data_IF_973723915881
#
_entry.id   IF_973723915881
#
_cell.length_a   1.000
_cell.length_b   1.000
_cell.length_c   1.000
_cell.angle_alpha   90.00
_cell.angle_beta   90.00
_cell.angle_gamma   90.00
#
_symmetry.space_group_name_H-M   'P 1'
#
loop_
_entity.id
_entity.type
_entity.pdbx_description
1 polymer ?
#
# COMPACT_ATOMS: atom_id res chain seq x y z
N UNK A 1 -7.06 13.30 -3.40
CA UNK A 1 -6.48 12.17 -3.82
C UNK A 1 -5.95 12.66 -5.28
N UNK A 2 -4.60 12.17 -5.77
CA UNK A 2 -3.78 11.95 -7.06
C UNK A 2 -4.14 10.73 -7.98
N UNK A 3 -4.75 10.30 -8.85
CA UNK A 3 -4.82 8.99 -9.93
C UNK A 3 -4.39 8.80 -10.55
N UNK A 4 -3.32 8.19 -10.83
CA UNK A 4 -3.17 7.51 -11.45
C UNK A 4 -3.46 6.41 -12.69
N UNK A 5 -2.58 6.66 -14.19
CA UNK A 5 -3.26 6.08 -15.21
C UNK A 5 -3.46 4.50 -15.18
N UNK A 6 -2.80 3.75 -14.32
CA UNK A 6 -3.80 2.58 -13.99
C UNK A 6 -4.81 2.24 -12.80
N UNK A 7 -5.22 3.55 -12.45
CA UNK A 7 -6.42 3.46 -11.32
C UNK A 7 -5.95 4.05 -9.93
N UNK A 8 -4.86 3.61 -9.74
CA UNK A 8 -4.63 3.78 -8.36
C UNK A 8 -4.61 5.40 -7.63
N UNK A 9 -5.16 5.35 -6.57
CA UNK A 9 -4.95 6.41 -6.01
C UNK A 9 -4.55 6.65 -4.76
N UNK A 10 -3.81 8.24 -4.27
CA UNK A 10 -2.50 8.00 -3.30
C UNK A 10 -2.86 9.53 -2.88
N UNK A 11 -2.50 9.46 -1.56
CA UNK A 11 -2.32 10.94 -1.07
C UNK A 11 -1.38 10.95 -0.03
N UNK A 12 -0.65 11.67 0.39
CA UNK A 12 0.82 11.92 1.04
C UNK A 12 -0.24 12.87 2.61
N UNK A 13 -0.40 12.02 3.50
CA UNK A 13 -1.11 12.57 4.53
C UNK A 13 0.02 12.94 5.38
N UNK A 14 1.18 12.81 5.43
CA UNK A 14 2.67 13.18 6.13
C UNK A 14 3.58 12.85 4.66
N UNK A 15 4.10 14.37 4.74
CA UNK A 15 5.06 14.09 3.74
C UNK A 15 6.48 13.69 4.38
N UNK A 16 7.51 12.95 4.24
CA UNK A 16 8.82 12.56 4.53
C UNK A 16 9.94 13.21 4.35
N UNK A 17 10.68 13.14 4.54
CA UNK A 17 11.78 14.00 4.73
C UNK A 17 12.89 13.62 4.48
N UNK A 18 13.10 12.56 4.37
CA UNK A 18 14.23 11.26 4.12
C UNK A 18 14.56 10.94 2.89
N UNK A 19 15.07 9.58 2.42
CA UNK A 19 15.87 9.20 1.17
C UNK A 19 14.27 8.99 1.07
N UNK A 20 14.25 9.46 -0.74
CA UNK A 20 13.31 8.69 -1.78
C UNK A 20 13.24 7.16 -2.66
N UNK A 21 12.58 6.45 -1.99
CA UNK A 21 12.05 5.33 -2.44
C UNK A 21 11.96 5.03 -3.90
N UNK A 22 13.04 4.46 -4.55
CA UNK A 22 13.23 4.00 -5.71
C UNK A 22 13.25 2.35 -6.09
N UNK A 23 12.69 1.91 -7.61
CA UNK A 23 12.40 0.75 -8.14
C UNK A 23 13.79 0.11 -7.72
N UNK A 24 14.08 -0.99 -7.24
CA UNK A 24 15.37 -1.61 -7.21
C UNK A 24 15.54 -1.96 -5.34
N UNK A 25 15.18 -0.84 -4.82
CA UNK A 25 15.66 -0.69 -3.38
C UNK A 25 15.03 -1.86 -2.09
N UNK A 26 15.75 -2.16 -1.51
CA UNK A 26 14.75 -3.00 -0.58
C UNK A 26 14.41 -1.89 0.70
N UNK A 27 12.60 -1.99 0.88
CA UNK A 27 12.08 -1.23 1.18
C UNK A 27 11.58 -1.20 3.03
N UNK A 28 11.45 -0.77 3.51
CA UNK A 28 10.67 -1.07 5.02
C UNK A 28 9.62 -0.36 5.65
N UNK A 29 8.35 -0.91 5.62
CA UNK A 29 7.11 -0.09 5.81
C UNK A 29 6.90 -0.86 7.01
N UNK A 30 5.98 0.40 7.66
CA UNK A 30 4.61 -0.30 8.66
C UNK A 30 3.55 0.11 7.81
N UNK A 31 2.32 -0.75 7.65
CA UNK A 31 1.10 -0.46 6.79
C UNK A 31 -0.11 -1.14 7.94
N UNK A 32 -1.24 -0.40 7.77
CA UNK A 32 -2.23 -0.88 7.72
C UNK A 32 -3.40 -1.03 6.27
N UNK A 33 -4.44 -2.29 6.07
CA UNK A 33 -4.89 -2.49 5.19
C UNK A 33 -6.62 -2.48 5.88
N UNK A 34 -7.06 -2.20 5.07
CA UNK A 34 -8.73 -1.97 5.24
C UNK A 34 -9.86 -2.54 4.25
N UNK A 35 -10.57 -3.32 3.65
CA UNK A 35 -11.52 -3.19 2.61
C UNK A 35 -12.31 -1.55 2.68
N UNK A 36 -12.55 -1.46 1.02
CA UNK A 36 -12.60 0.19 0.98
C UNK A 36 -14.03 -0.23 0.09
N UNK A 37 -14.82 0.28 0.60
CA UNK A 37 -16.25 0.19 -0.15
C UNK A 37 -17.18 1.18 -0.33
N UNK A 38 -17.42 1.37 -1.59
CA UNK A 38 -18.48 2.75 -1.80
C UNK A 38 -17.62 4.35 -0.85
N UNK A 39 -16.51 4.43 -0.91
CA UNK A 39 -15.40 5.73 -0.94
C UNK A 39 -15.62 5.42 0.31
N UNK A 40 -15.79 4.66 1.21
CA UNK A 40 -15.25 4.16 2.92
C UNK A 40 -14.54 3.33 3.28
N UNK A 41 -13.90 3.26 4.23
CA UNK A 41 -13.12 2.33 4.96
C UNK A 41 -14.04 1.72 5.63
N UNK A 42 -13.59 0.47 5.23
CA UNK A 42 -14.67 -0.95 6.09
C UNK A 42 -13.50 -1.33 7.02
N UNK A 43 -13.82 -2.91 7.06
CA UNK A 43 -12.72 -3.85 8.13
C UNK A 43 -11.55 -3.94 7.72
N UNK A 44 -10.92 -3.47 8.79
CA UNK A 44 -9.43 -4.02 8.64
C UNK A 44 -9.00 -5.61 8.23
N UNK A 45 -7.92 -5.84 7.64
CA UNK A 45 -7.97 -7.08 7.16
C UNK A 45 -6.16 -7.42 7.78
N UNK A 46 -5.15 -6.40 7.84
CA UNK A 46 -3.91 -6.76 8.15
C UNK A 46 -3.40 -5.51 8.61
N UNK A 47 -2.26 -5.64 9.45
CA UNK A 47 -1.58 -4.65 9.85
C UNK A 47 -0.13 -5.30 10.40
N UNK A 48 1.07 -4.58 9.58
CA UNK A 48 1.97 -5.23 10.63
C UNK A 48 2.02 -4.40 11.80
N UNK A 49 1.79 -3.22 12.07
CA UNK A 49 2.02 -2.95 13.43
C UNK A 49 1.18 -4.11 14.88
N UNK A 50 -0.09 -4.71 14.02
CA UNK A 50 -0.23 -5.68 15.31
C UNK A 50 0.71 -6.68 15.12
N UNK A 51 1.37 -6.93 14.80
CA UNK A 51 2.70 -8.04 14.61
C UNK A 51 3.73 -7.43 15.30
N UNK A 52 4.27 -6.32 15.28
CA UNK A 52 5.19 -5.37 15.88
C UNK A 52 6.50 -5.71 15.36
N UNK A 53 6.60 -5.97 13.95
CA UNK A 53 7.32 -5.63 13.19
C UNK A 53 7.56 -5.26 11.67
N UNK A 54 8.40 -4.14 11.06
CA UNK A 54 8.14 -4.05 9.83
C UNK A 54 8.47 -4.67 8.77
N UNK A 55 7.25 -4.66 7.75
CA UNK A 55 7.18 -5.39 6.64
C UNK A 55 8.67 -4.93 5.80
N UNK A 56 9.61 -5.73 5.18
CA UNK A 56 10.56 -5.14 4.47
C UNK A 56 10.55 -6.07 3.08
N UNK A 57 10.34 -5.54 1.48
CA UNK A 57 10.45 -6.05 0.65
C UNK A 57 10.93 -5.21 -0.47
N UNK A 58 11.48 -5.83 -1.75
CA UNK A 58 12.24 -5.35 -2.57
C UNK A 58 11.00 -4.66 -3.58
N UNK A 59 11.24 -3.29 -4.10
CA UNK A 59 10.12 -2.38 -4.42
C UNK A 59 10.03 -2.73 -6.00
N UNK A 60 9.20 -2.89 -6.39
CA UNK A 60 8.78 -2.80 -7.95
C UNK A 60 9.49 -4.01 -8.22
N UNK A 61 9.40 -5.34 -7.71
CA UNK A 61 10.17 -6.30 -8.02
C UNK A 61 8.84 -7.93 -8.31
N UNK A 62 7.67 -6.73 -8.41
CA UNK A 62 6.79 -8.40 -7.99
C UNK A 62 6.38 -8.78 -7.25
N UNK A 63 6.94 -8.72 -6.23
CA UNK A 63 6.95 -9.53 -4.62
C UNK A 63 5.81 -9.17 -3.64
N UNK A 64 5.16 -7.86 -3.85
CA UNK A 64 4.01 -7.43 -3.67
C UNK A 64 2.82 -7.26 -4.22
N UNK A 65 1.63 -6.78 -4.26
CA UNK A 65 0.29 -6.42 -5.39
C UNK A 65 0.73 -5.46 -5.70
N UNK A 66 0.49 -4.98 -7.12
CA UNK A 66 1.16 -4.00 -8.03
C UNK A 66 1.03 -2.49 -7.75
N UNK A 67 -0.23 -2.28 -6.80
CA UNK A 67 -0.87 -0.93 -6.00
C UNK A 67 0.43 -0.81 -5.21
N UNK A 68 1.16 -1.81 -4.60
CA UNK A 68 2.15 -1.28 -3.52
C UNK A 68 3.35 -0.99 -4.22
N UNK A 69 3.96 -1.71 -5.42
CA UNK A 69 4.83 -1.65 -6.29
C UNK A 69 4.69 -0.53 -6.79
N UNK A 70 3.78 0.27 -7.10
CA UNK A 70 3.84 1.11 -7.85
C UNK A 70 3.41 2.21 -6.69
N UNK A 71 2.30 2.23 -5.83
CA UNK A 71 2.22 3.26 -5.00
C UNK A 71 3.00 3.86 -4.38
N UNK A 72 4.14 2.79 -3.58
CA UNK A 72 5.46 3.14 -2.33
C UNK A 72 6.52 3.93 -3.03
N UNK A 73 6.60 4.18 -4.56
CA UNK A 73 7.81 5.12 -5.36
C UNK A 73 7.46 6.29 -4.74
N UNK A 74 8.59 6.82 -4.83
CA UNK A 74 8.47 8.25 -4.50
C UNK A 74 8.01 8.41 -2.95
N UNK A 75 7.46 7.59 -2.31
CA UNK A 75 7.95 8.04 -0.70
C UNK A 75 9.29 8.68 0.08
N UNK A 76 9.18 9.93 0.75
CA UNK A 76 10.22 9.99 1.04
C UNK A 76 10.44 9.33 3.02
N UNK A 77 11.62 9.04 3.27
CA UNK A 77 11.15 8.00 4.65
C UNK A 77 10.75 9.22 5.58
N UNK A 78 9.99 9.03 6.76
CA UNK A 78 9.37 9.49 7.53
C UNK A 78 8.04 9.29 6.37
N UNK A 79 7.38 9.59 5.42
CA UNK A 79 6.29 9.96 5.11
C UNK A 79 5.59 8.56 5.47
N UNK A 80 4.24 9.35 5.12
CA UNK A 80 2.67 8.28 5.31
C UNK A 80 2.07 8.33 4.11
N UNK A 81 1.97 7.48 3.37
CA UNK A 81 0.80 7.84 1.92
C UNK A 81 -0.57 7.00 2.23
N UNK A 82 -1.47 7.22 2.00
CA UNK A 82 -3.09 6.69 1.55
C UNK A 82 -2.70 5.86 0.57
N UNK A 83 -3.49 4.72 -0.07
CA UNK A 83 -3.22 4.10 -1.14
C UNK A 83 -5.00 3.57 -1.15
N UNK A 84 -5.38 4.49 -2.58
CA UNK A 84 -6.47 3.02 -2.81
C UNK A 84 -6.55 2.59 -3.87
N UNK A 85 -6.50 1.08 -3.66
CA UNK A 85 -5.57 0.02 -4.71
C UNK A 85 -7.00 -0.71 -5.32
N UNK A 86 -7.16 -0.59 -6.86
CA UNK A 86 -8.65 -1.33 -7.12
C UNK A 86 -7.97 -2.49 -7.30
N UNK A 87 -9.26 -3.45 -7.26
CA UNK A 87 -9.00 -5.33 -7.20
C UNK A 87 -7.49 -5.89 -8.52
N UNK A 88 -7.53 -4.92 -9.61
CA UNK A 88 -6.99 -5.24 -10.37
C UNK A 88 -5.45 -4.77 -10.23
N UNK A 89 -4.96 -4.07 -9.03
CA UNK A 89 -3.89 -4.26 -8.99
C UNK A 89 -3.96 -4.33 -7.40
N UNK A 90 -4.32 -5.17 -6.92
CA UNK A 90 -4.54 -5.99 -5.51
C UNK A 90 -4.79 -7.29 -5.56
N UNK A 91 -5.66 -7.58 -5.20
CA UNK A 91 -6.05 -9.20 -5.31
C UNK A 91 -6.90 -10.15 -6.16
N UNK A 92 -7.51 -9.06 -6.86
CA UNK A 92 -8.29 -8.94 -8.24
C UNK A 92 -9.04 -10.13 -7.91
N UNK A 93 -9.84 -10.71 -8.95
CA UNK A 93 -11.14 -11.85 -8.85
C UNK A 93 -11.34 -12.90 -7.81
N UNK A 94 -9.88 -12.94 -7.54
CA UNK A 94 -9.37 -14.16 -6.38
C UNK A 94 -9.79 -14.01 -5.04
N UNK A 95 -9.50 -12.69 -4.88
CA UNK A 95 -9.44 -11.94 -3.16
C UNK A 95 -8.63 -12.54 -2.68
N UNK A 96 -8.11 -12.75 -1.21
CA UNK A 96 -7.12 -13.63 -0.49
C UNK A 96 -7.43 -14.30 0.62
N UNK A 97 -7.61 -15.29 1.03
CA UNK A 97 -7.26 -15.79 2.21
C UNK A 97 -8.93 -15.72 3.36
N UNK A 98 -9.58 -15.57 2.49
CA UNK A 98 -10.97 -15.61 3.49
C UNK A 98 -11.36 -14.19 3.85
N UNK A 99 -10.38 -13.62 4.11
CA UNK A 99 -10.53 -11.94 4.47
C UNK A 99 -10.28 -10.91 3.30
N UNK A 100 -9.86 -11.07 2.30
CA UNK A 100 -10.64 -10.25 1.12
C UNK A 100 -11.35 -10.80 0.06
N UNK A 101 -12.57 -10.36 -0.18
CA UNK A 101 -13.56 -10.81 -1.51
C UNK A 101 -12.84 -10.29 -2.69
N UNK A 102 -13.63 -11.54 -3.58
CA UNK A 102 -13.45 -11.15 -4.96
C UNK A 102 -13.05 -10.07 -5.74
N UNK A 103 -12.56 -9.38 -6.40
CA UNK A 103 -13.13 -7.84 -6.99
C UNK A 103 -12.58 -6.70 -5.60
N UNK A 104 -12.37 -6.87 -4.61
CA UNK A 104 -12.48 -6.00 -3.30
C UNK A 104 -11.46 -4.90 -3.90
N UNK A 105 -11.42 -3.52 -3.48
CA UNK A 105 -11.15 -2.42 -3.62
C UNK A 105 -10.21 -2.36 -2.20
N UNK A 106 -9.20 -1.73 -2.15
CA UNK A 106 -8.15 -1.88 -0.77
C UNK A 106 -7.95 -0.68 -0.43
N UNK A 107 -7.96 -0.38 0.97
CA UNK A 107 -7.28 0.74 1.40
C UNK A 107 -6.18 0.60 2.11
N UNK A 108 -5.31 1.34 2.05
CA UNK A 108 -3.61 0.96 2.96
C UNK A 108 -2.98 1.96 3.50
N UNK A 109 -3.13 2.09 4.59
CA UNK A 109 -2.21 3.35 5.37
C UNK A 109 -1.07 2.86 4.98
N UNK A 110 0.53 3.50 4.85
CA UNK A 110 1.75 3.21 4.51
C UNK A 110 2.81 4.20 4.96
N UNK A 111 3.28 3.54 5.72
CA UNK A 111 4.33 4.55 6.41
C UNK A 111 5.68 4.20 5.99
N UNK A 112 6.93 4.77 5.32
CA UNK A 112 8.00 4.25 5.17
C UNK A 112 8.87 4.70 6.01
N UNK A 113 9.93 3.55 6.33
CA UNK A 113 10.93 3.56 7.74
C UNK A 113 12.32 3.76 7.21
N UNK A 114 12.41 3.15 6.16
CA UNK A 114 13.76 3.07 5.55
C UNK A 114 13.42 2.36 4.15
N UNK A 115 14.91 3.04 3.53
CA UNK A 115 15.36 2.43 2.31
C UNK A 115 16.27 1.83 2.20
#
# INVERSE_FOLDING_TARGET
>A
MITTPSGLQYEDTVVGTGAVAQAGQRVSVHYTGWLYNDGQQGAKFDSSKDRGQPFVFPLAAGHVIKGWDEGVQGMAVGGTRCLVIPAELGYGARGAGGVIPPNATLLFEVELLAV
#
